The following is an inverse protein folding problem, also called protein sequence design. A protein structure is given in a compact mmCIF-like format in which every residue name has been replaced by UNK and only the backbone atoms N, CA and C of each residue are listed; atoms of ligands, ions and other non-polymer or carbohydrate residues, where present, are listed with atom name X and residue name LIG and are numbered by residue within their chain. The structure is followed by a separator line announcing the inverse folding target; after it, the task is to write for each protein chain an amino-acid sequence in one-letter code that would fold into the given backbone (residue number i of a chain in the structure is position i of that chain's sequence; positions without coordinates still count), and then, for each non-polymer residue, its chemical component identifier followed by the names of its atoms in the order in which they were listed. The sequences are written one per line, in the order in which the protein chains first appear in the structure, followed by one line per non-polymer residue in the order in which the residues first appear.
data_IF_018228890844
#
_entry.id   IF_018228890844
#
_cell.length_a   1.000
_cell.length_b   1.000
_cell.length_c   1.000
_cell.angle_alpha   90.00
_cell.angle_beta   90.00
_cell.angle_gamma   90.00
#
_symmetry.space_group_name_H-M   'P 1'
#
loop_
_entity.id
_entity.type
_entity.pdbx_description
1 polymer ?
#
# COMPACT_ATOMS: atom_id res chain seq x y z
N UNK A 1 -3.50 -20.18 -20.16
CA UNK A 1 -4.07 -19.28 -19.59
C UNK A 1 -4.03 -18.92 -17.79
N UNK A 2 -3.51 -18.50 -17.73
CA UNK A 2 -4.11 -17.58 -16.17
C UNK A 2 -2.57 -16.41 -16.16
N UNK A 3 -2.96 -15.43 -16.58
CA UNK A 3 -2.52 -13.74 -16.15
C UNK A 3 -2.12 -14.00 -15.21
N UNK A 4 -0.78 -13.48 -14.67
CA UNK A 4 -0.21 -12.63 -13.99
C UNK A 4 0.19 -13.25 -12.38
N UNK A 5 1.02 -13.89 -12.46
CA UNK A 5 1.75 -14.95 -10.92
C UNK A 5 2.48 -13.58 -9.78
N UNK A 6 2.77 -12.51 -10.80
CA UNK A 6 3.07 -11.46 -9.73
C UNK A 6 2.24 -10.80 -8.45
N UNK A 7 1.01 -10.65 -9.19
CA UNK A 7 0.08 -10.10 -8.46
C UNK A 7 -0.26 -10.69 -7.55
N UNK A 8 -0.80 -11.92 -7.43
CA UNK A 8 -0.79 -13.04 -5.76
C UNK A 8 0.58 -13.19 -5.25
N UNK A 9 1.68 -13.31 -6.00
CA UNK A 9 2.77 -13.28 -4.69
C UNK A 9 2.75 -11.93 -3.86
N UNK A 10 3.01 -10.66 -4.55
CA UNK A 10 2.62 -9.74 -3.86
C UNK A 10 1.67 -9.59 -2.65
N UNK A 11 0.08 -10.30 -3.15
CA UNK A 11 -0.68 -9.97 -2.17
C UNK A 11 -0.27 -11.59 -0.81
N UNK A 12 0.19 -12.63 -1.67
CA UNK A 12 0.54 -13.85 -0.55
C UNK A 12 1.93 -13.27 -0.07
N UNK A 13 2.47 -12.48 -0.35
CA UNK A 13 3.91 -12.58 0.83
C UNK A 13 3.67 -11.14 1.87
N UNK A 14 2.83 -10.45 1.30
CA UNK A 14 2.79 -8.96 2.04
C UNK A 14 1.40 -8.85 2.91
N UNK A 15 0.36 -9.76 2.49
CA UNK A 15 -1.36 -9.24 2.82
C UNK A 15 -2.17 -10.76 2.77
N UNK A 16 -1.28 -12.14 3.07
CA UNK A 16 -1.95 -13.57 3.14
C UNK A 16 -2.19 -13.84 4.61
N UNK A 17 -1.68 -13.22 5.30
CA UNK A 17 -2.37 -13.39 6.91
C UNK A 17 -3.13 -11.98 7.41
N UNK A 18 -2.43 -10.85 6.60
CA UNK A 18 -3.62 -9.72 7.07
C UNK A 18 -4.86 -9.59 6.94
N UNK A 19 -5.68 -9.14 8.16
CA UNK A 19 -7.17 -9.44 8.31
C UNK A 19 -8.01 -8.30 7.02
N UNK A 20 -8.75 -8.41 6.57
CA UNK A 20 -9.47 -7.57 5.26
C UNK A 20 -9.48 -6.12 5.77
N UNK A 21 -9.74 -5.77 6.45
CA UNK A 21 -9.41 -4.52 7.41
C UNK A 21 -8.45 -3.97 7.07
N UNK A 22 -7.08 -4.24 7.36
CA UNK A 22 -6.15 -3.58 7.03
C UNK A 22 -5.68 -3.64 5.47
N UNK A 23 -5.76 -4.77 4.60
CA UNK A 23 -6.00 -4.43 3.40
C UNK A 23 -6.61 -3.34 2.48
N UNK A 24 -7.58 -2.91 3.33
CA UNK A 24 -8.73 -1.91 2.44
C UNK A 24 -8.02 -0.39 4.10
N UNK A 25 -7.62 -0.18 5.06
CA UNK A 25 -6.60 0.82 5.30
C UNK A 25 -5.64 1.22 4.38
N UNK A 26 -4.61 -0.01 3.99
CA UNK A 26 -3.85 0.13 2.98
C UNK A 26 -4.13 0.72 1.91
N UNK A 27 -4.79 0.11 1.05
CA UNK A 27 -5.52 0.71 -0.30
C UNK A 27 -6.14 2.18 0.00
N UNK A 28 -6.62 2.39 1.18
CA UNK A 28 -7.04 3.85 1.08
C UNK A 28 -6.23 4.91 1.11
N UNK A 29 -4.76 4.53 1.98
CA UNK A 29 -3.52 5.26 2.52
C UNK A 29 -3.21 5.25 0.97
N UNK A 30 -2.79 4.24 0.25
CA UNK A 30 -2.04 4.49 -1.00
C UNK A 30 -3.09 5.59 -1.95
N UNK A 31 -4.29 5.48 -1.78
CA UNK A 31 -4.86 6.59 -2.98
C UNK A 31 -5.11 7.96 -2.10
N UNK A 32 -4.68 8.01 -0.68
CA UNK A 32 -4.24 9.43 -0.49
C UNK A 32 -3.17 10.13 -0.20
N UNK A 33 -1.81 9.12 -0.94
CA UNK A 33 -0.36 9.40 -0.94
C UNK A 33 -0.58 10.48 -2.32
N UNK A 34 -0.97 10.35 -3.15
CA UNK A 34 -1.50 11.53 -4.66
C UNK A 34 -1.38 12.96 -3.91
N UNK A 35 -2.65 12.62 -3.02
CA UNK A 35 -3.02 13.95 -2.57
C UNK A 35 -1.45 14.60 -1.24
N UNK A 36 -1.06 13.77 -0.62
CA UNK A 36 -0.18 14.35 0.09
C UNK A 36 1.19 14.32 -0.51
N UNK A 37 1.68 14.05 -2.13
CA UNK A 37 2.40 14.41 -2.76
C UNK A 37 2.53 15.70 -3.27
N UNK A 38 1.15 16.25 -3.28
CA UNK A 38 0.76 17.67 -3.86
C UNK A 38 0.76 18.83 -2.90
N UNK A 39 0.64 17.97 -1.22
CA UNK A 39 0.29 19.06 -0.22
C UNK A 39 1.54 19.49 0.59
N UNK A 40 2.03 18.21 0.81
CA UNK A 40 3.41 17.96 1.70
C UNK A 40 4.26 17.45 1.02
N UNK A 41 4.58 17.31 0.19
CA UNK A 41 5.98 17.02 -0.84
C UNK A 41 6.36 15.58 -1.07
N UNK A 42 7.52 15.00 -1.77
CA UNK A 42 7.52 14.18 -1.99
C UNK A 42 8.42 13.57 -0.61
N UNK A 43 9.01 14.27 -0.02
CA UNK A 43 9.90 13.93 1.42
C UNK A 43 8.85 12.98 2.14
N UNK A 44 8.04 13.97 2.88
CA UNK A 44 6.88 13.62 3.31
C UNK A 44 6.12 12.57 3.34
N UNK A 45 5.66 12.49 2.03
CA UNK A 45 4.75 11.55 1.73
C UNK A 45 5.38 10.07 1.64
N UNK A 46 6.69 10.23 1.40
CA UNK A 46 7.75 8.95 1.51
C UNK A 46 7.81 8.39 2.43
N UNK A 47 7.95 9.14 2.95
CA UNK A 47 7.91 8.76 5.18
C UNK A 47 6.70 8.05 5.66
N UNK A 48 5.72 8.95 5.17
CA UNK A 48 4.06 7.99 4.92
C UNK A 48 3.95 7.04 4.27
N UNK A 49 4.27 6.62 3.23
CA UNK A 49 4.12 5.48 3.03
C UNK A 49 5.14 4.30 2.78
N UNK A 50 6.07 4.53 3.87
CA UNK A 50 6.82 3.68 4.89
C UNK A 50 6.24 3.17 5.74
N UNK A 51 5.39 3.95 6.46
CA UNK A 51 4.84 3.83 7.97
C UNK A 51 3.70 3.22 7.35
N UNK A 52 3.36 3.06 6.64
CA UNK A 52 1.99 3.12 5.98
C UNK A 52 2.48 0.74 5.82
N UNK A 53 3.52 0.48 5.74
CA UNK A 53 3.82 -0.86 5.19
C UNK A 53 4.54 -1.54 6.33
N UNK A 54 5.15 -0.59 7.32
CA UNK A 54 5.75 -1.31 8.76
C UNK A 54 4.69 -1.70 9.71
N UNK A 55 3.43 -1.10 9.76
CA UNK A 55 2.84 -1.27 10.56
C UNK A 55 1.78 -2.18 10.30
#
# INVERSE_FOLDING_TARGET
MTVLPFIRAFEQNFLDHAPRWYKGTILAFLIVNPCLLYAVGPFVTGWCLVLEFIF
#
